data_IF_139560963044
#
_entry.id   IF_139560963044
#
_cell.length_a   1.000
_cell.length_b   1.000
_cell.length_c   1.000
_cell.angle_alpha   90.00
_cell.angle_beta   90.00
_cell.angle_gamma   90.00
#
_symmetry.space_group_name_H-M   'P 1'
#
loop_
_entity.id
_entity.type
_entity.pdbx_description
1 polymer ?
#
# COMPACT_ATOMS: atom_id res chain seq x y z
N UNK A 1 40.35 -8.42 -8.07
CA UNK A 1 40.37 -7.08 -7.59
C UNK A 1 39.46 -6.05 -7.32
N UNK A 2 38.01 -6.05 -7.04
CA UNK A 2 36.98 -5.14 -6.75
C UNK A 2 37.55 -4.48 -6.15
N UNK A 3 37.62 -2.91 -7.02
CA UNK A 3 37.51 -1.67 -5.84
C UNK A 3 36.34 -1.14 -5.70
N UNK A 4 35.48 -1.55 -4.20
CA UNK A 4 34.05 -0.78 -3.84
C UNK A 4 34.61 0.91 -3.76
N UNK A 5 33.94 1.49 -4.68
CA UNK A 5 34.07 2.67 -4.79
C UNK A 5 32.97 3.71 -4.02
N UNK A 6 32.80 3.42 -2.67
CA UNK A 6 32.11 4.01 -1.86
C UNK A 6 31.72 5.60 -1.93
N UNK A 7 32.71 5.98 -2.68
CA UNK A 7 33.08 7.47 -2.93
C UNK A 7 31.32 7.90 -2.72
N UNK A 8 30.49 7.57 -3.96
CA UNK A 8 28.94 8.14 -3.71
C UNK A 8 28.02 9.18 -2.92
N UNK A 9 28.76 8.94 -1.76
CA UNK A 9 27.97 9.35 -0.49
C UNK A 9 28.31 10.69 -0.28
N UNK A 10 29.49 11.99 -0.78
CA UNK A 10 30.06 12.71 -0.44
C UNK A 10 29.34 13.71 -1.73
N UNK A 11 28.01 14.04 -2.27
CA UNK A 11 27.03 15.12 -2.57
C UNK A 11 26.95 16.09 -1.64
N UNK A 12 27.60 17.25 -2.32
CA UNK A 12 27.85 18.53 -1.13
C UNK A 12 25.89 18.52 -0.64
N UNK A 13 25.27 19.20 0.50
CA UNK A 13 23.84 19.37 0.97
C UNK A 13 23.75 20.29 0.45
N UNK A 14 23.07 20.39 -1.30
CA UNK A 14 22.28 21.58 -1.14
C UNK A 14 21.52 22.37 -0.30
N UNK A 15 21.06 23.76 -0.26
CA UNK A 15 19.87 23.62 1.34
C UNK A 15 18.50 23.60 0.52
N UNK A 16 18.59 23.52 -0.62
CA UNK A 16 16.92 23.01 -1.26
C UNK A 16 16.85 21.38 -1.33
N UNK A 17 17.53 20.89 -0.80
CA UNK A 17 17.95 19.01 -0.20
C UNK A 17 17.45 18.89 0.93
N UNK A 18 17.59 19.80 2.01
CA UNK A 18 17.22 20.12 3.20
C UNK A 18 15.99 20.01 3.97
N UNK A 19 15.48 20.81 3.17
CA UNK A 19 14.07 21.25 3.13
C UNK A 19 13.12 20.19 2.74
N UNK A 20 13.65 19.45 1.59
CA UNK A 20 12.82 18.26 0.79
C UNK A 20 12.98 17.28 1.84
N UNK A 21 13.96 17.04 2.36
CA UNK A 21 14.51 15.51 3.69
C UNK A 21 13.88 16.01 4.71
N UNK A 22 13.16 16.43 5.12
CA UNK A 22 12.48 16.99 6.21
C UNK A 22 10.94 17.07 5.96
N UNK A 23 10.28 17.98 4.87
CA UNK A 23 9.39 17.79 4.44
C UNK A 23 8.68 16.61 4.20
N UNK A 24 9.08 15.39 3.53
CA UNK A 24 8.40 14.10 3.28
C UNK A 24 8.44 13.25 3.97
N UNK A 25 9.17 13.19 5.25
CA UNK A 25 9.06 12.45 5.99
C UNK A 25 8.11 13.00 7.44
N UNK A 26 7.90 14.33 7.04
CA UNK A 26 6.63 14.82 8.20
C UNK A 26 5.21 14.70 7.28
N UNK A 27 5.74 15.01 5.85
CA UNK A 27 4.04 14.71 5.02
C UNK A 27 3.48 13.37 5.38
N UNK A 28 4.29 12.27 5.72
CA UNK A 28 4.11 10.53 5.59
C UNK A 28 3.81 10.28 7.43
N UNK A 29 4.47 10.97 7.92
CA UNK A 29 3.59 11.05 9.24
C UNK A 29 2.50 11.47 9.66
N UNK A 30 2.43 12.99 8.81
CA UNK A 30 1.17 13.23 8.78
C UNK A 30 -0.16 12.47 8.44
N UNK A 31 0.43 12.16 6.79
CA UNK A 31 -0.55 10.87 6.56
C UNK A 31 -1.18 9.89 7.26
N UNK A 32 0.09 9.72 7.76
CA UNK A 32 -0.19 7.83 8.67
C UNK A 32 -1.09 8.27 9.96
N UNK A 33 -0.88 9.42 10.86
CA UNK A 33 -1.37 9.78 12.19
C UNK A 33 -2.77 10.30 11.43
N UNK A 34 -3.27 11.05 10.76
CA UNK A 34 -4.58 10.91 10.42
C UNK A 34 -5.28 10.15 9.43
N UNK A 35 -4.63 9.12 9.05
CA UNK A 35 -5.37 7.79 8.75
C UNK A 35 -5.98 6.92 9.64
N UNK A 36 -5.10 6.97 10.71
CA UNK A 36 -5.09 5.94 11.81
C UNK A 36 -6.36 6.25 12.68
N UNK A 37 -6.45 7.56 12.60
CA UNK A 37 -7.33 8.68 13.39
C UNK A 37 -8.33 8.36 12.90
N UNK A 38 -8.53 8.73 11.40
CA UNK A 38 -9.79 8.38 10.97
C UNK A 38 -10.62 6.90 10.66
N UNK A 39 -9.49 5.84 10.88
CA UNK A 39 -9.54 5.12 10.62
C UNK A 39 -10.67 4.16 12.25
N UNK A 40 -9.62 4.50 13.34
CA UNK A 40 -10.29 4.50 14.91
C UNK A 40 -11.49 5.48 14.91
N UNK A 41 -12.03 6.60 14.46
CA UNK A 41 -13.25 6.88 14.48
C UNK A 41 -14.00 6.37 14.04
N UNK A 42 -13.48 6.03 12.58
CA UNK A 42 -14.72 4.69 11.75
C UNK A 42 -14.89 3.46 12.60
N UNK A 43 -14.48 2.95 13.84
CA UNK A 43 -14.43 1.74 14.42
C UNK A 43 -14.24 0.50 13.66
N UNK A 44 -13.54 0.80 12.97
CA UNK A 44 -12.74 0.01 11.53
C UNK A 44 -12.36 -1.71 12.46
N UNK A 45 -12.18 -2.80 11.95
CA UNK A 45 -11.76 -3.86 13.22
C UNK A 45 -10.29 -3.91 12.91
N UNK A 46 -9.69 -3.39 11.92
CA UNK A 46 -8.15 -3.34 11.85
C UNK A 46 -7.60 -1.96 11.34
N UNK A 47 -7.82 -0.99 12.10
CA UNK A 47 -7.56 0.54 12.02
C UNK A 47 -5.78 0.58 11.37
N UNK A 48 -4.73 -0.02 11.51
CA UNK A 48 -3.66 0.01 11.44
C UNK A 48 -3.21 0.06 10.07
N UNK A 49 -4.13 -0.79 8.83
CA UNK A 49 -4.06 -1.33 7.85
C UNK A 49 -4.58 0.18 6.75
N UNK A 50 -4.70 1.07 7.33
CA UNK A 50 -5.37 2.61 6.67
C UNK A 50 -3.84 3.16 6.80
N UNK A 51 -3.19 3.49 7.79
CA UNK A 51 -1.92 4.19 7.57
C UNK A 51 -0.70 3.50 7.00
N UNK A 52 -0.99 2.20 6.96
CA UNK A 52 0.26 1.27 6.53
C UNK A 52 0.24 1.82 5.19
N UNK A 53 -0.99 2.30 3.96
CA UNK A 53 -1.36 2.10 2.81
C UNK A 53 -1.21 3.48 2.79
N UNK A 54 -1.51 4.90 3.44
CA UNK A 54 -0.77 6.43 3.54
C UNK A 54 0.10 5.82 3.24
N UNK A 55 1.27 5.39 4.27
CA UNK A 55 2.82 5.73 4.16
C UNK A 55 3.48 5.15 2.85
N UNK A 56 2.41 4.14 2.27
CA UNK A 56 3.16 3.54 0.94
C UNK A 56 3.16 4.32 0.03
N UNK A 57 1.40 5.41 -0.20
CA UNK A 57 1.45 5.61 -1.13
C UNK A 57 2.29 7.55 -1.02
N UNK A 58 2.79 7.88 0.33
CA UNK A 58 3.48 9.14 0.43
C UNK A 58 4.90 9.02 0.29
N UNK A 59 5.54 7.79 0.09
CA UNK A 59 6.85 8.25 -0.37
C UNK A 59 7.10 8.37 -1.70
N UNK A 60 5.76 8.80 -2.72
CA UNK A 60 6.01 9.35 -3.90
C UNK A 60 5.49 10.54 -4.11
N UNK A 61 6.22 11.17 -5.56
CA UNK A 61 5.03 12.50 -5.66
C UNK A 61 3.77 12.31 -6.50
N UNK A 62 2.94 13.40 -6.41
CA UNK A 62 1.44 13.38 -6.40
C UNK A 62 1.11 12.05 -7.86
N UNK A 63 1.90 12.22 -8.73
CA UNK A 63 1.71 11.62 -9.77
C UNK A 63 2.13 9.86 -9.63
N UNK A 64 2.75 10.01 -9.02
CA UNK A 64 3.37 8.27 -8.63
C UNK A 64 2.76 7.94 -7.44
N UNK A 65 2.07 8.82 -6.39
CA UNK A 65 1.42 8.31 -5.52
C UNK A 65 -0.35 8.00 -6.57
N UNK A 66 -0.72 8.88 -7.03
CA UNK A 66 -1.84 8.40 -7.78
C UNK A 66 -1.77 6.97 -8.39
N UNK A 67 -0.51 6.58 -9.33
CA UNK A 67 -0.19 5.57 -9.95
C UNK A 67 -0.36 4.20 -8.55
N UNK A 68 0.52 4.73 -7.89
CA UNK A 68 0.53 3.77 -6.93
C UNK A 68 -0.48 3.28 -5.62
N UNK A 69 -1.68 3.85 -6.03
CA UNK A 69 -2.89 4.09 -5.17
C UNK A 69 -3.62 3.13 -6.09
N UNK A 70 -3.73 3.60 -7.19
CA UNK A 70 -4.51 2.32 -8.63
C UNK A 70 -4.14 1.08 -8.07
N UNK A 71 -2.35 1.09 -8.41
CA UNK A 71 -1.83 -0.59 -8.12
C UNK A 71 -2.52 -1.31 -6.91
N UNK A 72 -2.47 -0.86 -6.29
CA UNK A 72 -2.55 -1.05 -4.52
C UNK A 72 -3.93 -1.34 -4.60
N UNK A 73 -5.48 -0.58 -4.92
CA UNK A 73 -5.80 -0.54 -5.14
C UNK A 73 -6.75 -1.80 -5.51
N UNK A 74 -6.20 -2.46 -6.98
CA UNK A 74 -6.57 -3.26 -7.71
C UNK A 74 -6.18 -4.42 -7.64
N UNK A 75 -4.78 -4.62 -6.94
CA UNK A 75 -4.06 -5.79 -6.27
C UNK A 75 -5.00 -5.72 -4.79
N UNK A 76 -5.07 -4.93 -4.21
CA UNK A 76 -5.88 -5.42 -2.95
C UNK A 76 -7.37 -6.07 -3.15
N UNK A 77 -7.96 -5.09 -3.91
CA UNK A 77 -9.43 -6.11 -4.71
C UNK A 77 -9.66 -7.48 -5.06
N UNK A 78 -8.68 -7.79 -6.06
CA UNK A 78 -8.05 -9.37 -6.70
C UNK A 78 -7.85 -9.83 -5.45
N UNK A 79 -6.59 -9.37 -4.17
CA UNK A 79 -6.68 -10.81 -3.77
C UNK A 79 -7.42 -10.72 -2.39
N UNK A 80 -7.79 -10.07 -2.39
CA UNK A 80 -9.12 -10.37 -1.12
C UNK A 80 -10.28 -10.67 -1.69
N UNK A 81 -10.70 -10.53 -2.90
CA UNK A 81 -11.82 -11.75 -3.60
C UNK A 81 -11.50 -13.05 -3.63
N UNK A 82 -9.99 -13.08 -4.20
CA UNK A 82 -9.84 -14.44 -4.28
C UNK A 82 -9.34 -15.29 -3.12
N UNK A 83 -8.89 -14.71 -1.80
CA UNK A 83 -9.13 -15.12 -0.48
C UNK A 83 -10.17 -15.64 -0.26
N UNK A 84 -11.56 -14.64 -0.21
CA UNK A 84 -12.98 -14.73 0.17
C UNK A 84 -13.09 -16.28 -0.60
N UNK A 85 -13.02 -15.95 -2.24
CA UNK A 85 -13.40 -17.57 -2.30
C UNK A 85 -12.83 -18.72 -2.31
N UNK A 86 -11.46 -18.57 -2.06
CA UNK A 86 -10.77 -19.71 -1.66
C UNK A 86 -11.32 -20.19 0.10
N UNK A 87 -11.36 -19.05 0.86
CA UNK A 87 -11.58 -19.93 1.95
C UNK A 87 -13.25 -20.47 2.32
N UNK A 88 -14.16 -19.76 1.09
CA UNK A 88 -15.53 -20.12 1.05
C UNK A 88 -15.71 -21.62 0.36
N UNK A 89 -14.66 -21.85 -0.79
CA UNK A 89 -14.68 -22.98 -1.40
C UNK A 89 -13.88 -24.44 -1.39
N UNK A 90 -12.46 -23.94 -0.55
CA UNK A 90 -11.43 -24.70 -0.26
C UNK A 90 -11.08 -24.93 1.40
N UNK A 91 -10.81 -26.08 1.73
CA UNK A 91 -9.84 -26.21 2.62
C UNK A 91 -8.35 -25.34 2.62
N UNK A 92 -8.09 -24.96 3.92
CA UNK A 92 -7.06 -24.29 4.11
C UNK A 92 -5.85 -25.30 4.03
N UNK A 93 -5.40 -25.09 2.78
CA UNK A 93 -3.88 -26.28 3.07
C UNK A 93 -2.75 -25.38 2.01
N UNK A 94 -1.76 -25.82 2.33
CA UNK A 94 -0.24 -24.98 1.86
C UNK A 94 -0.63 -25.01 -0.02
N UNK A 95 -0.45 -26.25 -0.39
CA UNK A 95 -1.29 -26.24 -1.99
C UNK A 95 -2.25 -25.58 -2.01
N UNK A 96 -3.30 -24.94 -1.78
CA UNK A 96 -4.31 -24.41 -2.06
C UNK A 96 -3.90 -22.96 -2.12
N UNK A 97 -3.23 -22.41 -0.74
CA UNK A 97 -3.07 -21.00 -0.91
C UNK A 97 -1.66 -20.72 -2.30
N UNK A 98 -0.81 -21.75 -2.07
CA UNK A 98 0.33 -21.70 -3.30
C UNK A 98 -0.80 -21.27 -4.85
N UNK A 99 -1.44 -22.16 -4.96
CA UNK A 99 -2.48 -21.73 -6.25
C UNK A 99 -3.79 -20.93 -6.01
N UNK A 100 -3.61 -20.64 -5.34
CA UNK A 100 -4.36 -18.97 -5.36
C UNK A 100 -3.62 -18.01 -5.44
N UNK A 101 -2.13 -18.16 -4.90
CA UNK A 101 -1.38 -16.79 -5.50
C UNK A 101 -0.60 -17.19 -6.72
N UNK A 102 -1.17 -18.34 -7.09
CA UNK A 102 -0.46 -18.71 -8.44
C UNK A 102 -1.70 -17.93 -9.64
N UNK A 103 -3.02 -18.03 -9.71
CA UNK A 103 -4.02 -17.57 -9.99
C UNK A 103 -4.07 -16.11 -10.45
N UNK A 104 -4.29 -15.95 -8.72
CA UNK A 104 -3.86 -14.35 -8.53
C UNK A 104 -2.55 -13.27 -9.65
N UNK A 105 -1.62 -14.18 -9.82
CA UNK A 105 -0.37 -13.74 -10.93
C UNK A 105 -0.89 -13.76 -11.97
N UNK A 106 -1.53 -14.79 -12.31
CA UNK A 106 -2.48 -15.04 -14.43
C UNK A 106 -2.81 -13.86 -14.21
N UNK A 107 -4.30 -13.61 -12.95
CA UNK A 107 -5.03 -12.68 -13.27
C UNK A 107 -4.40 -10.94 -13.86
N UNK A 108 -3.59 -10.87 -12.81
CA UNK A 108 -2.74 -9.56 -12.75
C UNK A 108 -2.06 -9.80 -13.89
N UNK A 109 -1.14 -10.93 -14.69
CA UNK A 109 -1.16 -10.77 -15.80
C UNK A 109 -2.07 -10.76 -17.23
N UNK A 110 -2.89 -11.40 -17.01
CA UNK A 110 -3.69 -10.92 -18.36
C UNK A 110 -4.47 -9.87 -18.02
N UNK A 111 -5.08 -9.72 -17.10
CA UNK A 111 -5.36 -7.93 -17.23
C UNK A 111 -4.02 -6.83 -17.28
N UNK A 112 -3.29 -7.19 -17.48
CA UNK A 112 -2.11 -6.35 -18.12
C UNK A 112 -1.40 -5.40 -16.69
N UNK A 113 -2.06 -5.74 -15.58
CA UNK A 113 -1.57 -5.14 -14.27
C UNK A 113 -0.18 -5.15 -14.01
N UNK A 114 0.25 -4.03 -13.45
CA UNK A 114 1.55 -3.90 -12.82
C UNK A 114 2.42 -4.32 -12.32
N UNK A 115 3.27 -5.12 -11.94
CA UNK A 115 4.09 -6.22 -10.99
C UNK A 115 3.27 -6.12 -9.73
N UNK A 116 3.48 -4.74 -9.34
CA UNK A 116 3.79 -4.17 -8.00
C UNK A 116 2.04 -4.28 -7.41
N UNK A 117 0.93 -4.64 -8.36
CA UNK A 117 -0.27 -4.60 -7.88
C UNK A 117 -0.13 -6.10 -7.38
N UNK A 118 0.36 -7.64 -8.08
CA UNK A 118 0.53 -8.87 -7.58
C UNK A 118 0.92 -8.65 -5.82
N UNK A 119 1.99 -7.80 -5.32
CA UNK A 119 2.79 -8.10 -3.90
C UNK A 119 1.18 -7.09 -3.97
N UNK A 120 0.31 -6.27 -4.00
CA UNK A 120 -0.37 -5.59 -2.82
C UNK A 120 -1.42 -7.14 -2.29
N UNK A 121 -1.59 -7.51 -3.47
CA UNK A 121 -2.83 -8.82 -3.77
C UNK A 121 -2.20 -9.37 -2.98
N UNK A 122 -1.14 -10.18 -3.33
CA UNK A 122 -0.89 -11.27 -2.42
C UNK A 122 -0.44 -10.95 -1.09
N UNK A 123 -0.34 -10.15 -0.66
CA UNK A 123 -0.19 -9.59 0.58
C UNK A 123 -1.77 -9.57 1.23
N UNK A 124 -2.15 -8.75 0.94
CA UNK A 124 -3.92 -8.76 1.10
C UNK A 124 -4.75 -10.29 1.03
N UNK A 125 -4.54 -11.31 0.22
CA UNK A 125 -4.96 -12.43 0.39
C UNK A 125 -4.31 -13.49 1.56
N UNK A 126 -3.02 -13.06 1.28
CA UNK A 126 -2.31 -13.94 2.95
C UNK A 126 -2.75 -13.60 4.16
N UNK A 127 -3.26 -11.78 4.41
CA UNK A 127 -3.88 -11.41 5.42
C UNK A 127 -4.73 -12.07 5.70
N UNK A 128 -6.23 -11.97 4.75
CA UNK A 128 -7.37 -12.69 5.09
C UNK A 128 -7.69 -14.26 4.67
N UNK A 129 -6.67 -15.17 4.31
CA UNK A 129 -6.73 -16.21 4.29
C UNK A 129 -6.50 -16.75 5.78
N UNK A 130 -4.95 -16.13 6.33
CA UNK A 130 -4.64 -16.17 8.00
C UNK A 130 -5.48 -15.99 8.62
N UNK A 131 -6.71 -15.12 8.47
CA UNK A 131 -7.92 -15.11 9.85
C UNK A 131 -8.22 -16.27 10.32
N UNK A 132 -8.39 -16.11 11.64
CA UNK A 132 -8.38 -17.57 12.67
C UNK A 132 -10.37 -17.37 12.54
N UNK A 133 -10.93 -16.38 12.27
CA UNK A 133 -12.42 -16.80 11.47
C UNK A 133 -12.71 -16.72 10.68
N UNK A 134 -13.04 -17.53 10.03
CA UNK A 134 -13.63 -18.15 8.87
C UNK A 134 -15.32 -17.44 8.60
N UNK A 135 -16.13 -17.60 9.65
CA UNK A 135 -17.52 -17.31 9.53
C UNK A 135 -17.72 -16.16 8.92
N UNK A 136 -16.87 -15.15 9.03
CA UNK A 136 -16.98 -13.92 9.19
C UNK A 136 -15.96 -13.30 7.48
N UNK A 137 -15.36 -14.34 6.81
CA UNK A 137 -14.52 -13.66 5.98
C UNK A 137 -14.43 -12.75 4.63
N UNK A 138 -16.39 -12.65 4.31
CA UNK A 138 -16.67 -11.84 3.36
C UNK A 138 -16.39 -10.44 3.94
N UNK A 139 -16.97 -10.20 5.27
CA UNK A 139 -16.87 -9.10 6.21
C UNK A 139 -15.45 -8.64 6.36
N UNK A 140 -14.79 -9.52 6.66
CA UNK A 140 -12.65 -9.44 7.04
C UNK A 140 -12.37 -8.86 5.45
N UNK A 141 -12.72 -9.35 4.32
CA UNK A 141 -12.33 -9.09 3.10
C UNK A 141 -12.90 -7.70 2.64
N UNK A 142 -14.19 -7.23 3.06
CA UNK A 142 -14.43 -5.97 2.58
C UNK A 142 -14.17 -4.87 3.36
N UNK A 143 -13.91 -5.52 4.86
CA UNK A 143 -12.86 -4.60 5.86
C UNK A 143 -11.39 -3.79 5.63
N UNK A 144 -10.58 -4.97 4.74
CA UNK A 144 -9.45 -5.17 4.72
C UNK A 144 -9.32 -3.57 3.14
N UNK A 145 -10.59 -4.07 2.08
CA UNK A 145 -10.73 -3.22 1.27
C UNK A 145 -10.59 -1.71 1.45
N UNK A 146 -11.77 -1.59 2.46
CA UNK A 146 -11.71 -0.21 2.95
C UNK A 146 -10.94 0.59 3.35
N UNK A 147 -10.26 -0.06 4.31
CA UNK A 147 -9.07 -0.09 5.37
C UNK A 147 -7.95 0.66 4.15
N UNK A 148 -7.39 -0.25 3.37
CA UNK A 148 -6.69 0.44 2.56
C UNK A 148 -7.35 1.30 1.41
N UNK A 149 -8.63 1.34 1.12
CA UNK A 149 -9.30 2.52 0.41
C UNK A 149 -8.89 4.00 1.09
N UNK A 150 -9.30 3.86 2.34
CA UNK A 150 -9.25 4.82 3.32
C UNK A 150 -7.80 5.93 3.51
N UNK A 151 -6.76 4.67 3.63
CA UNK A 151 -5.49 5.34 3.72
C UNK A 151 -5.10 5.87 2.55
N UNK A 152 -5.26 5.16 1.32
CA UNK A 152 -4.97 5.76 0.09
C UNK A 152 -5.95 7.47 -0.15
N UNK A 153 -6.81 7.41 0.31
CA UNK A 153 -7.74 8.67 0.47
C UNK A 153 -6.70 9.97 1.22
N UNK A 154 -6.90 9.59 2.38
CA UNK A 154 -5.74 10.34 3.36
C UNK A 154 -4.71 11.13 2.71
N UNK A 155 -3.68 9.70 2.08
CA UNK A 155 -2.76 10.05 1.61
C UNK A 155 -3.11 11.00 0.37
N UNK A 156 -3.76 10.97 -0.42
CA UNK A 156 -3.76 12.08 -1.46
C UNK A 156 -4.30 13.04 -1.40
N UNK A 157 -5.16 13.42 -0.06
CA UNK A 157 -5.49 14.91 0.46
C UNK A 157 -4.51 15.02 0.95
N UNK A 158 -3.62 14.42 1.87
CA UNK A 158 -2.78 15.24 2.20
C UNK A 158 -0.95 15.51 1.29
N UNK A 159 -1.44 14.85 0.52
CA UNK A 159 -0.24 15.39 -0.63
C UNK A 159 -0.68 16.46 -1.43
N UNK A 160 -2.04 16.52 -1.49
CA UNK A 160 -2.82 17.86 -2.54
C UNK A 160 -2.63 18.51 -1.48
N UNK A 161 -2.64 19.07 0.06
CA UNK A 161 -3.05 19.66 1.22
C UNK A 161 -1.79 20.41 0.75
N UNK A 162 -0.55 19.83 1.00
CA UNK A 162 0.87 19.72 1.35
C UNK A 162 1.21 21.46 0.32
N UNK A 163 1.94 21.75 1.30
CA UNK A 163 2.30 23.38 0.09
C UNK A 163 3.42 22.66 -0.39
N UNK A 164 3.59 22.93 -1.86
CA UNK A 164 4.16 22.58 -2.74
C UNK A 164 5.56 23.58 -2.38
N UNK A 165 6.52 23.32 -2.41
CA UNK A 165 8.16 23.94 -2.40
C UNK A 165 8.38 24.14 -3.87
N UNK A 166 8.43 25.24 -4.05
CA UNK A 166 8.06 26.02 -5.09
C UNK A 166 9.97 25.99 -5.73
N UNK A 167 9.96 24.73 -6.44
CA UNK A 167 11.52 24.73 -7.48
C UNK A 167 11.87 26.09 -7.89
N UNK A 168 12.61 27.12 -7.28
CA UNK A 168 13.02 28.31 -7.82
C UNK A 168 14.19 27.90 -8.40
N UNK A 169 14.00 27.25 -9.67
CA UNK A 169 15.18 27.22 -10.16
C UNK A 169 14.61 27.27 -12.19
N UNK A 170 15.37 28.97 -12.41
CA UNK A 170 15.52 29.17 -13.31
C UNK A 170 16.59 29.95 -13.30
#
# INVERSE_FOLDING_TARGET
MLKTDWRCWSLPVREGHMHRFISSPLQTAVAAVVSMGVAQALLLPDPYWAPISAIVCSLDAFEGASATARRRLLGTLLGVLLAALQVSFAAYNLVNYGLAIALLGLLCSAARLHPSSLRFGAIALTVVVSDPDKSAVWFTAGARFVDVALGIAVALLVIKAWPKVKNQDQ
#
